data_IF_560806599544
#
_entry.id   IF_560806599544
#
_cell.length_a   1.000
_cell.length_b   1.000
_cell.length_c   1.000
_cell.angle_alpha   90.00
_cell.angle_beta   90.00
_cell.angle_gamma   90.00
#
_symmetry.space_group_name_H-M   'P 1'
#
loop_
_entity.id
_entity.type
_entity.pdbx_description
1 polymer ?
#
# COMPACT_ATOMS: atom_id res chain seq x y z
N UNK A 1 1.78 36.74 -18.90
CA UNK A 1 1.90 35.56 -17.37
C UNK A 1 1.03 34.74 -17.76
N UNK A 2 1.56 33.38 -17.77
CA UNK A 2 0.52 32.57 -18.52
C UNK A 2 0.84 31.42 -17.36
N UNK A 3 -1.24 31.37 -16.75
CA UNK A 3 -1.89 31.24 -15.88
C UNK A 3 -1.83 29.09 -16.63
N UNK A 4 -0.92 28.37 -15.77
CA UNK A 4 -0.91 27.40 -15.72
C UNK A 4 -2.39 26.40 -14.92
N UNK A 5 -2.90 25.64 -15.77
CA UNK A 5 -4.51 25.17 -15.52
C UNK A 5 -4.42 24.29 -13.80
N UNK A 6 -3.15 24.40 -13.43
CA UNK A 6 -3.21 23.51 -12.07
C UNK A 6 -3.12 24.89 -11.32
N UNK A 7 -3.56 26.31 -10.88
CA UNK A 7 -3.52 27.03 -10.32
C UNK A 7 -5.03 27.77 -10.02
N UNK A 8 -6.21 26.43 -10.48
CA UNK A 8 -7.49 26.69 -10.11
C UNK A 8 -7.80 25.55 -9.08
N UNK A 9 -6.93 24.64 -8.59
CA UNK A 9 -7.41 23.48 -7.83
C UNK A 9 -7.44 24.72 -6.79
N UNK A 10 -8.26 25.27 -6.17
CA UNK A 10 -8.08 25.96 -4.80
C UNK A 10 -8.35 24.73 -3.70
N UNK A 11 -7.79 25.59 -2.39
CA UNK A 11 -7.46 24.96 -1.16
C UNK A 11 -8.75 23.87 -0.74
N UNK A 12 -8.91 22.92 -1.60
CA UNK A 12 -9.66 21.74 -1.06
C UNK A 12 -8.53 20.55 0.22
N UNK A 13 -8.64 21.25 1.40
CA UNK A 13 -8.54 20.14 2.05
C UNK A 13 -8.89 18.67 2.21
N UNK A 14 -8.26 17.73 1.56
CA UNK A 14 -8.70 16.47 1.23
C UNK A 14 -8.34 15.45 2.71
N UNK A 15 -9.28 15.45 3.64
CA UNK A 15 -8.70 13.78 4.93
C UNK A 15 -9.06 13.08 3.89
N UNK A 16 -7.28 12.29 4.25
CA UNK A 16 -7.05 10.81 4.13
C UNK A 16 -7.69 10.03 5.14
N UNK A 17 -8.57 9.81 4.96
CA UNK A 17 -9.24 8.61 6.23
C UNK A 17 -8.35 6.86 6.29
N UNK A 18 -7.66 6.77 7.35
CA UNK A 18 -7.14 5.10 7.09
C UNK A 18 -8.77 4.12 7.14
N UNK A 19 -7.97 3.03 5.85
CA UNK A 19 -8.65 1.81 5.67
C UNK A 19 -9.39 1.58 6.85
N UNK A 20 -10.83 1.35 6.72
CA UNK A 20 -11.04 0.42 8.26
C UNK A 20 -10.77 -0.81 8.30
N UNK A 21 -10.05 -1.64 9.55
CA UNK A 21 -8.93 -2.33 9.74
C UNK A 21 -10.39 -3.08 10.21
N UNK A 22 -10.51 -3.66 9.91
CA UNK A 22 -11.79 -4.21 10.50
C UNK A 22 -10.75 -5.17 11.15
N UNK A 23 -10.58 -5.16 12.27
CA UNK A 23 -10.05 -5.90 12.88
C UNK A 23 -10.70 -7.34 13.23
N UNK A 24 -10.60 -8.15 11.73
CA UNK A 24 -10.65 -9.87 11.70
C UNK A 24 -8.84 -10.08 12.22
N UNK A 25 -8.35 -10.93 13.02
CA UNK A 25 -6.82 -11.77 12.69
C UNK A 25 -7.11 -12.38 10.95
N UNK A 26 -7.30 -11.74 10.47
CA UNK A 26 -7.20 -11.96 8.59
C UNK A 26 -6.42 -13.25 9.05
N UNK A 27 -6.07 -14.25 7.81
CA UNK A 27 -5.09 -15.25 7.92
C UNK A 27 -3.75 -14.95 7.80
N UNK A 28 -3.02 -15.60 8.34
CA UNK A 28 -1.90 -15.34 9.01
C UNK A 28 -0.77 -15.22 7.52
N UNK A 29 -1.78 -15.43 5.93
CA UNK A 29 -1.27 -15.48 4.79
C UNK A 29 -1.56 -14.21 3.91
N UNK A 30 -0.50 -13.32 3.41
CA UNK A 30 -0.66 -12.63 2.25
C UNK A 30 -0.09 -12.90 1.01
N UNK A 31 -0.90 -12.29 -0.06
CA UNK A 31 -0.07 -12.57 -1.63
C UNK A 31 0.27 -11.77 -1.53
N UNK A 32 2.10 -11.85 -2.39
CA UNK A 32 2.81 -11.40 -2.72
C UNK A 32 2.23 -10.71 -3.97
N UNK A 33 2.64 -8.98 -4.80
CA UNK A 33 2.12 -8.84 -5.42
C UNK A 33 3.45 -9.12 -6.95
N UNK A 34 4.25 -9.50 -6.71
CA UNK A 34 5.56 -9.69 -7.57
C UNK A 34 5.19 -11.06 -8.20
N UNK A 35 5.08 -12.30 -7.25
CA UNK A 35 4.87 -13.45 -7.58
C UNK A 35 3.35 -14.15 -7.64
N UNK A 36 2.66 -13.36 -6.98
CA UNK A 36 1.07 -13.93 -6.78
C UNK A 36 0.96 -15.20 -6.17
N UNK A 37 2.30 -15.53 -5.11
CA UNK A 37 1.99 -16.48 -4.08
C UNK A 37 1.38 -16.24 -2.83
N UNK A 38 0.62 -16.39 -2.10
CA UNK A 38 0.07 -16.85 -0.83
C UNK A 38 1.55 -17.23 0.53
N UNK A 39 1.67 -16.50 0.94
CA UNK A 39 2.55 -16.36 2.23
C UNK A 39 3.00 -16.09 3.30
N UNK A 40 3.20 -16.37 4.45
CA UNK A 40 3.15 -16.01 5.85
C UNK A 40 3.24 -14.66 5.88
N UNK A 41 2.39 -13.53 6.58
CA UNK A 41 2.75 -12.24 6.99
C UNK A 41 4.29 -11.68 7.40
N UNK A 42 4.72 -12.88 8.09
CA UNK A 42 6.06 -13.13 8.73
C UNK A 42 7.29 -13.29 7.84
N UNK A 43 7.03 -13.15 5.78
CA UNK A 43 7.80 -13.83 5.43
C UNK A 43 7.50 -12.25 3.89
N UNK A 44 6.64 -11.59 4.38
CA UNK A 44 6.82 -10.09 3.74
C UNK A 44 7.54 -9.38 4.30
N UNK A 45 8.21 -8.04 3.31
CA UNK A 45 8.61 -7.35 3.61
C UNK A 45 7.92 -6.29 4.66
N UNK A 46 9.37 -5.68 5.70
CA UNK A 46 8.85 -4.85 7.05
C UNK A 46 8.15 -3.27 6.50
N UNK A 47 8.76 -3.20 5.12
CA UNK A 47 8.16 -1.92 4.35
C UNK A 47 6.79 -1.90 4.32
N UNK A 48 5.74 -2.86 4.67
CA UNK A 48 4.50 -3.03 4.71
C UNK A 48 4.05 -3.22 2.86
N UNK A 49 5.01 -2.88 2.10
CA UNK A 49 4.57 -2.88 0.40
C UNK A 49 3.95 -4.68 0.35
N UNK A 50 3.92 -5.64 1.06
CA UNK A 50 3.90 -6.85 1.26
C UNK A 50 4.18 -7.66 0.25
N UNK A 51 5.40 -7.20 -0.28
CA UNK A 51 6.46 -8.29 -0.94
C UNK A 51 7.12 -9.24 -0.32
N UNK A 52 7.10 -10.57 -0.80
CA UNK A 52 8.50 -11.60 -0.18
C UNK A 52 9.55 -11.35 -0.32
N UNK A 53 10.02 -12.10 0.71
CA UNK A 53 11.57 -11.76 1.10
C UNK A 53 12.49 -12.77 0.22
N UNK A 54 12.17 -13.91 -0.79
CA UNK A 54 12.39 -14.17 -2.05
C UNK A 54 12.16 -13.48 -3.23
N UNK A 55 11.34 -12.14 -3.77
CA UNK A 55 11.34 -11.39 -4.61
C UNK A 55 12.31 -10.21 -4.21
N UNK A 56 12.90 -9.90 -3.11
CA UNK A 56 13.36 -8.72 -2.71
C UNK A 56 14.93 -9.39 -2.62
N UNK A 57 15.50 -10.45 -2.67
CA UNK A 57 16.45 -11.32 -2.33
C UNK A 57 17.23 -10.76 -3.90
N UNK A 58 18.49 -10.18 -3.74
CA UNK A 58 19.30 -9.74 -5.60
C UNK A 58 19.08 -11.16 -6.73
#
# INVERSE_FOLDING_TARGET
MKQSKADTLSECKIEILPPDRRCAPGPKTVTCPCCQKARPASTMDADGCGICDECLAP
#
